data_IF_515355491696
#
_entry.id   IF_515355491696
#
_cell.length_a   1.000
_cell.length_b   1.000
_cell.length_c   1.000
_cell.angle_alpha   90.00
_cell.angle_beta   90.00
_cell.angle_gamma   90.00
#
_symmetry.space_group_name_H-M   'P 1'
#
loop_
_entity.id
_entity.type
_entity.pdbx_description
1 polymer ?
#
# COMPACT_ATOMS: atom_id res chain seq x y z
N UNK A 1 -28.34 -11.53 42.70
CA UNK A 1 -27.89 -13.24 43.28
C UNK A 1 -28.18 -14.62 42.25
N UNK A 2 -26.87 -15.50 41.90
CA UNK A 2 -25.64 -15.00 41.92
C UNK A 2 -25.25 -16.01 40.97
N UNK A 3 -24.52 -15.89 40.42
CA UNK A 3 -22.99 -17.25 40.07
C UNK A 3 -22.94 -18.25 40.76
N UNK A 4 -22.75 -19.57 40.25
CA UNK A 4 -21.35 -19.93 40.04
C UNK A 4 -21.63 -20.39 38.32
N UNK A 5 -20.17 -20.52 37.57
CA UNK A 5 -18.76 -21.12 38.30
C UNK A 5 -18.39 -22.16 37.61
N UNK A 6 -17.14 -22.53 37.58
CA UNK A 6 -16.31 -23.81 37.49
C UNK A 6 -16.76 -24.38 35.89
N UNK A 7 -15.14 -24.09 34.69
CA UNK A 7 -14.09 -24.34 35.21
C UNK A 7 -13.79 -26.07 34.79
N UNK A 8 -11.85 -25.84 34.29
CA UNK A 8 -10.95 -26.62 33.85
C UNK A 8 -11.87 -27.35 32.41
N UNK A 9 -10.46 -27.57 31.71
CA UNK A 9 -8.85 -27.45 32.06
C UNK A 9 -8.37 -27.51 30.61
N UNK A 10 -7.80 -26.99 30.05
CA UNK A 10 -6.24 -27.26 30.44
C UNK A 10 -5.84 -28.11 29.13
N UNK A 11 -4.95 -28.22 28.00
CA UNK A 11 -3.43 -27.74 28.72
C UNK A 11 -2.34 -27.63 27.40
N UNK A 12 -1.69 -26.27 27.01
CA UNK A 12 -0.18 -26.87 26.35
C UNK A 12 0.62 -27.73 26.69
N UNK A 13 1.55 -28.28 26.86
CA UNK A 13 2.60 -27.90 26.98
C UNK A 13 3.57 -28.27 25.46
N UNK A 14 4.56 -27.26 25.68
CA UNK A 14 5.83 -27.17 25.00
C UNK A 14 6.54 -28.33 25.07
N UNK A 15 7.39 -28.88 23.81
CA UNK A 15 8.14 -30.11 24.05
C UNK A 15 8.73 -29.75 22.83
N UNK A 16 10.05 -30.20 22.72
CA UNK A 16 11.70 -30.06 23.41
C UNK A 16 12.29 -30.42 22.44
N UNK A 17 13.88 -29.66 22.96
CA UNK A 17 15.12 -29.82 22.05
C UNK A 17 15.62 -31.10 22.04
N UNK A 18 16.38 -31.41 21.06
CA UNK A 18 16.84 -32.37 20.41
C UNK A 18 18.10 -31.67 19.95
N UNK A 19 19.72 -31.66 20.59
CA UNK A 19 20.27 -33.03 21.29
C UNK A 19 20.59 -34.27 20.02
N UNK A 20 21.68 -34.47 20.17
CA UNK A 20 23.28 -34.43 20.35
C UNK A 20 23.95 -34.75 19.37
N UNK A 21 25.86 -35.05 19.22
CA UNK A 21 26.54 -34.46 19.60
C UNK A 21 27.82 -34.54 19.28
N UNK A 22 28.54 -33.19 19.29
CA UNK A 22 30.29 -33.89 19.28
C UNK A 22 31.10 -34.62 19.66
N UNK A 23 32.24 -35.63 19.09
CA UNK A 23 33.50 -36.17 19.93
C UNK A 23 34.75 -35.82 19.13
N UNK A 24 35.36 -35.11 19.53
CA UNK A 24 37.32 -36.06 20.00
C UNK A 24 37.89 -36.42 18.44
N UNK A 25 39.34 -35.97 18.27
CA UNK A 25 39.81 -35.05 18.87
C UNK A 25 41.22 -34.59 17.62
N UNK A 26 42.74 -34.39 18.20
CA UNK A 26 43.22 -33.96 19.06
C UNK A 26 44.72 -33.66 17.78
N UNK A 27 45.05 -32.82 18.05
CA UNK A 27 47.14 -32.51 17.49
C UNK A 27 47.45 -31.32 16.57
N UNK A 28 48.63 -30.37 17.11
CA UNK A 28 48.92 -30.06 18.13
C UNK A 28 49.46 -28.83 17.78
N UNK A 29 49.83 -27.56 18.78
CA UNK A 29 50.80 -26.72 18.76
C UNK A 29 52.12 -26.64 18.69
N UNK A 30 53.13 -25.73 18.79
CA UNK A 30 53.38 -24.53 17.96
C UNK A 30 55.01 -24.63 17.58
N UNK A 31 55.08 -23.49 16.63
CA UNK A 31 56.66 -22.88 16.97
C UNK A 31 56.56 -21.65 16.89
N UNK A 32 56.84 -21.09 18.36
CA UNK A 32 57.30 -19.64 18.65
C UNK A 32 58.44 -18.73 18.02
N UNK A 33 58.66 -17.86 17.33
CA UNK A 33 60.05 -17.09 17.86
C UNK A 33 59.94 -15.91 16.71
N UNK A 34 60.11 -14.55 16.96
CA UNK A 34 60.68 -13.93 18.48
C UNK A 34 60.70 -12.41 17.92
N UNK A 35 60.39 -11.30 18.40
CA UNK A 35 60.56 -9.99 18.59
C UNK A 35 59.52 -8.92 18.59
N UNK A 36 59.31 -8.23 19.86
CA UNK A 36 59.65 -7.52 20.43
C UNK A 36 59.39 -5.94 19.95
N UNK A 37 59.19 -5.20 19.84
CA UNK A 37 58.40 -3.96 20.97
C UNK A 37 58.34 -2.84 20.48
N UNK A 38 56.96 -2.09 20.85
CA UNK A 38 56.25 -1.44 22.00
C UNK A 38 55.21 -0.57 22.05
N UNK A 39 54.64 -0.46 23.11
CA UNK A 39 54.00 0.50 24.21
C UNK A 39 52.48 1.03 23.50
N UNK A 40 51.70 1.05 24.31
CA UNK A 40 50.07 0.73 24.84
C UNK A 40 50.16 2.75 24.20
N UNK A 41 48.94 3.18 24.65
CA UNK A 41 47.69 2.92 24.75
C UNK A 41 46.24 2.54 24.22
N UNK A 42 45.21 1.59 24.54
CA UNK A 42 44.08 1.64 24.21
C UNK A 42 43.60 2.78 24.67
N UNK A 43 42.16 3.19 24.16
CA UNK A 43 40.95 2.62 23.45
C UNK A 43 39.86 4.26 23.99
N UNK A 44 38.69 4.44 23.32
CA UNK A 44 38.04 3.44 22.63
C UNK A 44 37.48 3.76 21.54
N UNK A 45 37.55 2.69 20.25
CA UNK A 45 36.78 2.58 19.22
C UNK A 45 35.58 1.69 19.93
N UNK A 46 34.53 2.50 20.42
CA UNK A 46 33.10 1.72 20.62
C UNK A 46 32.36 1.13 20.10
N UNK A 47 31.94 -0.27 20.47
CA UNK A 47 31.51 -0.71 19.13
C UNK A 47 30.30 -0.13 18.43
N UNK A 48 30.34 0.10 16.79
CA UNK A 48 29.48 0.68 16.16
C UNK A 48 27.90 0.79 17.14
N UNK A 49 27.90 1.62 18.09
CA UNK A 49 26.57 1.60 18.80
C UNK A 49 25.52 0.59 17.63
N UNK A 50 25.02 -0.41 17.73
CA UNK A 50 24.21 -1.02 17.11
C UNK A 50 22.62 -0.45 16.51
N UNK A 51 22.15 0.44 17.37
CA UNK A 51 21.44 1.79 17.00
C UNK A 51 21.79 3.10 16.25
N UNK A 52 22.62 3.31 15.99
CA UNK A 52 23.09 4.13 15.33
C UNK A 52 23.07 3.68 13.77
N UNK A 53 24.13 2.64 13.72
CA UNK A 53 23.86 1.58 12.56
C UNK A 53 22.33 1.27 11.83
N UNK A 54 21.22 1.11 12.96
CA UNK A 54 19.99 0.91 12.52
C UNK A 54 19.27 2.34 11.93
N UNK A 55 19.54 3.37 12.79
CA UNK A 55 19.33 4.54 12.46
C UNK A 55 20.13 5.20 10.93
N UNK A 56 20.89 4.68 10.71
CA UNK A 56 21.76 5.18 9.21
C UNK A 56 20.91 4.11 8.15
N UNK A 57 20.80 2.70 8.20
CA UNK A 57 20.10 2.43 7.42
C UNK A 57 18.43 2.79 7.32
N UNK A 58 17.53 2.84 8.57
CA UNK A 58 16.63 3.43 7.99
C UNK A 58 16.92 4.96 7.19
N UNK A 59 17.25 5.84 7.91
CA UNK A 59 17.87 7.13 6.65
C UNK A 59 18.23 6.77 5.02
N UNK A 60 18.65 5.62 5.24
CA UNK A 60 19.32 5.54 3.82
C UNK A 60 18.01 4.78 3.23
N UNK A 61 17.01 3.91 3.60
CA UNK A 61 16.40 3.31 3.29
C UNK A 61 15.06 4.45 2.86
N UNK A 62 15.02 5.57 3.43
CA UNK A 62 14.09 6.74 3.35
C UNK A 62 14.00 7.27 2.09
N UNK A 63 15.89 7.95 2.36
CA UNK A 63 16.53 8.43 1.07
C UNK A 63 16.06 7.70 -0.21
N UNK A 64 16.02 6.44 -0.44
CA UNK A 64 15.81 5.47 -1.29
C UNK A 64 14.26 5.52 -1.61
N UNK A 65 13.47 5.17 -0.71
CA UNK A 65 12.12 6.07 -1.21
C UNK A 65 11.40 6.87 -1.41
N UNK A 66 12.59 8.24 -1.04
CA UNK A 66 11.94 9.48 -1.20
C UNK A 66 12.04 9.60 -3.28
N UNK A 67 13.65 9.08 -3.06
CA UNK A 67 14.25 9.57 -4.93
C UNK A 67 13.17 8.72 -5.86
N UNK A 68 13.06 7.03 -5.14
CA UNK A 68 11.32 6.51 -5.81
C UNK A 68 10.63 7.33 -6.32
N UNK A 69 9.71 7.49 -5.05
CA UNK A 69 8.71 8.22 -4.74
C UNK A 69 8.48 10.06 -6.18
N UNK A 70 9.72 10.63 -6.04
CA UNK A 70 10.53 11.64 -6.66
C UNK A 70 10.63 11.70 -7.97
N UNK A 71 10.71 10.19 -8.56
CA UNK A 71 11.05 9.64 -9.86
C UNK A 71 9.48 9.31 -10.37
N UNK A 72 8.55 8.65 -9.63
CA UNK A 72 7.45 8.55 -10.03
C UNK A 72 6.65 9.96 -10.47
N UNK A 73 6.41 10.67 -9.36
CA UNK A 73 6.00 12.11 -9.43
C UNK A 73 6.22 12.52 -10.60
N UNK A 74 7.12 12.69 -11.07
CA UNK A 74 7.96 13.51 -12.40
C UNK A 74 7.67 12.66 -13.29
N UNK A 75 7.61 11.47 -13.60
CA UNK A 75 6.94 10.81 -14.88
C UNK A 75 5.25 10.81 -14.82
N UNK A 76 4.83 11.17 -13.99
CA UNK A 76 3.71 11.22 -13.71
C UNK A 76 2.89 12.49 -14.65
N UNK A 77 3.64 13.62 -13.72
CA UNK A 77 3.47 14.75 -14.02
C UNK A 77 3.98 15.02 -15.98
N UNK A 78 4.93 14.49 -17.00
CA UNK A 78 5.08 14.56 -17.65
C UNK A 78 4.31 13.67 -18.65
N UNK A 79 3.41 13.22 -18.10
CA UNK A 79 2.26 12.84 -18.76
C UNK A 79 1.19 13.40 -19.10
N UNK A 80 0.62 13.94 -17.70
CA UNK A 80 -0.68 14.97 -17.88
C UNK A 80 -1.02 15.63 -18.41
N UNK A 81 -1.87 15.82 -19.05
CA UNK A 81 -2.37 16.91 -19.79
C UNK A 81 -3.53 17.78 -19.26
N UNK A 82 -3.32 19.53 -19.75
CA UNK A 82 -4.36 20.16 -19.21
C UNK A 82 -5.53 19.85 -19.15
N UNK A 83 -6.88 20.50 -19.05
CA UNK A 83 -8.14 19.80 -19.09
C UNK A 83 -8.69 20.25 -20.84
N UNK A 84 -7.83 21.30 -21.53
CA UNK A 84 -7.85 21.42 -22.59
C UNK A 84 -7.72 20.56 -23.66
N UNK A 85 -6.88 19.79 -22.89
CA UNK A 85 -5.97 18.29 -24.15
C UNK A 85 -4.27 18.46 -24.28
N UNK A 86 -4.17 20.09 -24.23
CA UNK A 86 -2.75 20.76 -24.68
C UNK A 86 -1.82 19.97 -23.37
N UNK A 87 -0.59 20.01 -23.72
CA UNK A 87 0.83 19.74 -22.47
C UNK A 87 0.67 20.69 -21.88
N UNK A 88 1.56 20.60 -20.60
CA UNK A 88 1.51 21.80 -19.37
C UNK A 88 2.78 22.36 -20.19
N UNK A 89 3.14 23.73 -19.74
CA UNK A 89 3.62 25.12 -20.27
C UNK A 89 4.92 24.30 -19.59
N UNK A 90 6.54 24.95 -20.47
CA UNK A 90 7.52 24.58 -20.15
C UNK A 90 8.30 25.61 -19.16
N UNK A 91 7.51 26.81 -19.10
CA UNK A 91 7.45 27.92 -17.98
C UNK A 91 6.96 27.68 -16.72
N UNK A 92 6.51 26.61 -16.24
CA UNK A 92 5.79 26.92 -15.34
C UNK A 92 6.97 26.09 -14.29
N UNK A 93 6.75 25.65 -12.97
CA UNK A 93 7.94 25.18 -11.90
C UNK A 93 7.05 24.05 -11.81
N UNK A 94 7.85 22.83 -11.44
CA UNK A 94 7.44 21.40 -11.08
C UNK A 94 6.72 21.35 -10.00
N UNK A 95 6.53 22.54 -9.32
CA UNK A 95 5.51 22.60 -7.96
C UNK A 95 3.75 22.96 -8.78
N UNK A 96 4.00 23.80 -9.91
CA UNK A 96 2.75 23.98 -10.38
C UNK A 96 2.38 22.92 -11.38
N UNK A 97 2.83 22.21 -12.06
CA UNK A 97 2.79 21.69 -12.81
C UNK A 97 2.44 20.49 -12.32
N UNK A 98 2.53 20.13 -10.82
CA UNK A 98 2.13 19.05 -10.38
C UNK A 98 0.99 19.52 -9.57
N UNK A 99 0.66 20.65 -9.11
CA UNK A 99 -0.56 20.89 -8.42
C UNK A 99 -1.82 20.73 -9.37
N UNK A 100 -1.43 21.64 -10.55
CA UNK A 100 -2.35 20.92 -11.59
C UNK A 100 -2.54 20.17 -12.26
N UNK A 101 -1.57 19.07 -12.44
CA UNK A 101 -2.12 18.11 -12.76
C UNK A 101 -3.05 16.96 -12.04
N UNK A 102 -2.95 17.50 -10.28
CA UNK A 102 -3.12 16.97 -9.48
C UNK A 102 -4.75 17.52 -9.70
N UNK A 103 -4.77 18.69 -9.94
CA UNK A 103 -6.00 19.51 -9.77
C UNK A 103 -7.42 18.74 -10.78
N UNK A 104 -6.52 18.40 -12.24
CA UNK A 104 -6.77 17.60 -13.11
C UNK A 104 -7.48 16.68 -13.29
N UNK A 105 -6.69 15.34 -12.85
CA UNK A 105 -7.01 14.29 -12.51
C UNK A 105 -8.25 14.19 -11.31
N UNK A 106 -8.28 15.25 -10.14
CA UNK A 106 -9.47 14.96 -9.94
C UNK A 106 -10.43 15.44 -9.99
N UNK A 107 -10.44 16.71 -11.09
CA UNK A 107 -11.65 16.97 -11.65
C UNK A 107 -12.52 16.05 -12.53
N UNK A 108 -11.41 15.18 -13.43
CA UNK A 108 -11.94 14.15 -14.47
C UNK A 108 -12.75 13.18 -12.89
N UNK A 109 -11.89 12.70 -11.90
CA UNK A 109 -12.70 11.78 -11.37
C UNK A 109 -14.12 12.11 -10.99
N UNK A 110 -14.16 13.74 -10.37
CA UNK A 110 -15.36 14.72 -9.89
C UNK A 110 -16.60 14.11 -11.04
N UNK A 111 -15.81 14.54 -12.20
CA UNK A 111 -16.96 14.88 -13.01
C UNK A 111 -17.29 13.24 -13.78
N UNK A 112 -16.68 12.20 -14.27
CA UNK A 112 -17.21 10.52 -13.73
C UNK A 112 -18.07 10.06 -12.63
N UNK A 113 -17.91 10.97 -11.36
CA UNK A 113 -18.23 10.65 -9.78
C UNK A 113 -19.93 10.98 -10.33
N UNK A 114 -19.90 12.67 -10.90
CA UNK A 114 -21.15 13.10 -11.08
C UNK A 114 -22.23 12.51 -12.06
N UNK A 115 -21.26 12.09 -13.17
CA UNK A 115 -21.93 11.40 -14.25
C UNK A 115 -22.85 10.22 -13.91
N UNK A 116 -21.50 9.05 -13.15
CA UNK A 116 -22.49 8.06 -12.50
C UNK A 116 -23.71 7.93 -11.43
N UNK A 117 -23.53 9.21 -10.65
CA UNK A 117 -24.69 9.49 -10.32
C UNK A 117 -26.31 9.66 -10.83
N UNK A 118 -25.74 10.68 -11.68
CA UNK A 118 -26.95 11.40 -12.51
C UNK A 118 -27.32 9.95 -13.50
N UNK A 119 -26.69 9.40 -13.85
CA UNK A 119 -26.84 7.83 -14.66
C UNK A 119 -28.00 7.13 -13.75
N UNK A 120 -27.40 7.02 -12.68
CA UNK A 120 -28.25 6.17 -11.73
C UNK A 120 -29.54 6.98 -11.06
N UNK A 121 -29.76 7.92 -11.02
CA UNK A 121 -30.43 8.57 -10.52
C UNK A 121 -31.26 8.70 -11.83
N UNK A 122 -31.17 8.99 -12.87
CA UNK A 122 -32.22 8.74 -14.01
C UNK A 122 -32.68 7.26 -13.94
N UNK A 123 -32.12 6.38 -14.20
CA UNK A 123 -32.36 5.09 -13.81
C UNK A 123 -33.02 4.04 -13.36
N UNK A 124 -32.45 4.99 -11.59
CA UNK A 124 -34.07 4.61 -10.75
C UNK A 124 -35.34 4.89 -11.00
N UNK A 125 -35.23 6.30 -11.62
CA UNK A 125 -36.74 7.16 -11.22
C UNK A 125 -37.44 6.79 -12.59
N UNK A 126 -36.25 5.97 -14.27
CA UNK A 126 -37.14 5.50 -15.47
C UNK A 126 -37.63 3.98 -14.96
N UNK A 127 -36.64 3.16 -14.14
CA UNK A 127 -37.21 1.67 -13.64
C UNK A 127 -39.18 1.78 -12.80
N UNK A 128 -38.27 2.93 -11.90
CA UNK A 128 -40.08 3.55 -11.06
C UNK A 128 -40.93 3.30 -11.99
N UNK A 129 -41.12 4.43 -12.89
CA UNK A 129 -42.14 4.79 -13.64
C UNK A 129 -42.57 3.21 -14.35
N UNK A 130 -41.71 2.63 -14.95
CA UNK A 130 -41.56 1.20 -15.75
C UNK A 130 -42.38 0.62 -14.76
N UNK A 131 -42.14 0.36 -13.60
CA UNK A 131 -43.19 -0.92 -12.54
C UNK A 131 -44.47 0.20 -12.44
N UNK A 132 -44.46 1.18 -12.66
CA UNK A 132 -45.89 1.57 -12.37
C UNK A 132 -46.77 1.65 -13.94
N UNK A 133 -46.09 2.00 -14.59
CA UNK A 133 -46.33 0.99 -15.93
C UNK A 133 -47.27 -0.14 -16.24
N UNK A 134 -46.01 -1.15 -16.18
CA UNK A 134 -46.39 -2.58 -16.03
C UNK A 134 -47.73 -2.51 -15.30
N UNK A 135 -47.41 -2.77 -13.50
CA UNK A 135 -48.63 -2.41 -12.81
C UNK A 135 -50.00 -1.98 -13.39
N UNK A 136 -50.36 -0.79 -14.07
CA UNK A 136 -51.37 -0.32 -14.70
C UNK A 136 -51.90 -0.89 -15.95
N UNK A 137 -50.91 -1.85 -16.92
CA UNK A 137 -50.98 -2.76 -17.86
C UNK A 137 -51.51 -4.22 -17.58
N UNK A 138 -51.07 -4.37 -16.25
CA UNK A 138 -50.90 -6.05 -15.81
C UNK A 138 -50.07 -6.70 -16.23
N UNK A 139 -48.92 -6.36 -16.54
CA UNK A 139 -47.79 -7.20 -17.57
C UNK A 139 -46.78 -6.86 -16.81
N UNK A 140 -45.77 -7.80 -17.36
CA UNK A 140 -44.48 -7.64 -16.58
C UNK A 140 -43.50 -6.80 -16.79
N UNK A 141 -42.59 -5.98 -15.49
CA UNK A 141 -41.82 -5.04 -16.17
C UNK A 141 -40.92 -5.22 -17.21
N UNK A 142 -40.51 -6.73 -17.77
CA UNK A 142 -39.60 -6.39 -19.29
C UNK A 142 -40.51 -6.73 -19.99
N UNK A 143 -41.67 -7.08 -20.21
CA UNK A 143 -42.25 -7.11 -21.70
C UNK A 143 -42.80 -5.38 -21.39
N UNK A 144 -42.76 -4.47 -20.79
CA UNK A 144 -42.75 -2.67 -20.77
C UNK A 144 -41.58 -2.24 -21.35
N UNK A 145 -40.11 -3.12 -20.75
CA UNK A 145 -38.70 -2.39 -21.49
C UNK A 145 -38.69 -3.07 -22.61
N UNK A 146 -39.04 -4.32 -23.33
CA UNK A 146 -38.58 -4.36 -24.43
C UNK A 146 -39.85 -3.72 -25.60
N UNK A 147 -40.32 -3.05 -25.41
CA UNK A 147 -41.84 -2.20 -25.88
C UNK A 147 -41.38 -0.94 -25.51
N UNK A 148 -40.50 -0.53 -25.08
CA UNK A 148 -39.89 0.72 -24.76
C UNK A 148 -38.23 0.72 -25.75
N UNK A 149 -37.67 -0.48 -25.78
CA UNK A 149 -36.87 -0.72 -26.26
C UNK A 149 -35.26 -0.56 -24.80
N UNK A 150 -35.68 -1.21 -24.34
CA UNK A 150 -34.53 -0.51 -23.41
C UNK A 150 -34.38 -2.04 -22.87
N UNK A 151 -32.68 -2.53 -22.25
CA UNK A 151 -32.62 -3.74 -21.80
C UNK A 151 -32.20 -3.18 -20.67
N UNK A 152 -32.04 -4.78 -19.87
CA UNK A 152 -31.46 -4.27 -18.14
C UNK A 152 -30.26 -3.81 -18.25
N UNK A 153 -29.45 -4.47 -19.74
CA UNK A 153 -27.80 -4.24 -19.31
C UNK A 153 -27.50 -2.41 -19.33
N UNK A 154 -28.56 -1.85 -20.52
CA UNK A 154 -28.70 -0.51 -20.71
C UNK A 154 -28.73 1.22 -19.44
#
# INVERSE_FOLDING_TARGET
MSSPDQATTQQAPQSHASSAPPPSSPAATPVSTNGQTTESPAKPTSPPNPRLAAIEAKRIRLEATLADLQAQRSALVADAKLPSGLGMPADWSEEQRTKQALATANGVIKEHISLLHKYNEIKDIGQGLMGLIADKRGVRIADVMEDFGVSEKD
#
